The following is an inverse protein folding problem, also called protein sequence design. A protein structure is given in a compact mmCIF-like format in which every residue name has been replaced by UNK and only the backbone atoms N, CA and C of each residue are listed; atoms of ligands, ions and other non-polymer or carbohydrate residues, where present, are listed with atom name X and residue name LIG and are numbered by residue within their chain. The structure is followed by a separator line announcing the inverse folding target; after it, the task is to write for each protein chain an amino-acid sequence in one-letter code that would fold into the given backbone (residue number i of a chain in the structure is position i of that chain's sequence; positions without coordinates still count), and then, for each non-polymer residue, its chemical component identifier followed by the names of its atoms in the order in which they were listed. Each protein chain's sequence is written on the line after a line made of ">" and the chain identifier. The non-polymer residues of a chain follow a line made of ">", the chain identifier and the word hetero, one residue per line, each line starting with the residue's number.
data_IF_805060308771
#
_entry.id   IF_805060308771
#
_cell.length_a   1.000
_cell.length_b   1.000
_cell.length_c   1.000
_cell.angle_alpha   90.00
_cell.angle_beta   90.00
_cell.angle_gamma   90.00
#
_symmetry.space_group_name_H-M   'P 1'
#
loop_
_entity.id
_entity.type
_entity.pdbx_description
1 polymer ?
#
# COMPACT_ATOMS: atom_id res chain seq x y z
N UNK A 1 9.88 -38.72 -20.99
CA UNK A 1 8.99 -38.04 -19.69
C UNK A 1 9.45 -37.07 -20.08
N UNK A 2 8.27 -35.86 -20.48
CA UNK A 2 8.99 -34.80 -19.97
C UNK A 2 8.73 -33.78 -18.49
N UNK A 3 10.00 -33.40 -18.14
CA UNK A 3 9.48 -32.72 -16.60
C UNK A 3 8.74 -31.37 -16.80
N UNK A 4 7.52 -31.70 -16.50
CA UNK A 4 6.68 -30.53 -16.48
C UNK A 4 6.63 -30.19 -14.59
N UNK A 5 7.37 -29.12 -14.43
CA UNK A 5 8.02 -28.20 -13.28
C UNK A 5 8.19 -26.61 -13.82
N UNK A 6 7.34 -25.66 -13.85
CA UNK A 6 7.23 -24.61 -13.23
C UNK A 6 6.24 -23.74 -13.23
N UNK A 7 5.64 -23.52 -12.26
CA UNK A 7 4.46 -22.94 -12.10
C UNK A 7 4.94 -21.39 -11.54
N UNK A 8 4.73 -20.44 -12.60
CA UNK A 8 4.88 -18.93 -12.97
C UNK A 8 3.59 -18.31 -12.29
N UNK A 9 2.97 -18.58 -11.03
CA UNK A 9 2.40 -17.98 -10.21
C UNK A 9 3.07 -16.43 -9.99
N UNK A 10 1.78 -15.45 -9.98
CA UNK A 10 2.70 -14.15 -9.72
C UNK A 10 2.05 -13.37 -8.81
N UNK A 11 2.32 -12.47 -7.62
CA UNK A 11 1.23 -11.90 -6.39
C UNK A 11 1.82 -10.27 -7.41
N UNK A 12 0.37 -9.63 -7.38
CA UNK A 12 0.45 -8.29 -7.64
C UNK A 12 -0.31 -7.89 -6.57
N UNK A 13 -0.12 -6.58 -6.49
CA UNK A 13 0.18 -5.55 -5.21
C UNK A 13 -1.14 -4.84 -5.27
N UNK A 14 -0.84 -4.22 -6.58
CA UNK A 14 -1.93 -2.67 -6.95
C UNK A 14 -2.00 -3.11 -8.43
N UNK A 15 -1.11 -2.97 -9.25
CA UNK A 15 -0.68 -3.18 -10.45
C UNK A 15 0.42 -3.38 -11.35
N UNK A 16 0.13 -4.30 -12.36
CA UNK A 16 1.88 -4.66 -12.96
C UNK A 16 1.23 -4.82 -14.60
N UNK A 17 2.22 -4.40 -15.60
CA UNK A 17 2.25 -4.67 -16.90
C UNK A 17 2.89 -5.48 -17.42
N UNK A 18 1.83 -6.32 -18.55
CA UNK A 18 2.26 -7.48 -18.65
C UNK A 18 2.85 -7.35 -20.71
N UNK A 19 3.68 -7.60 -20.04
CA UNK A 19 3.93 -7.81 -22.14
C UNK A 19 4.73 -9.34 -22.79
N UNK A 20 4.22 -9.34 -23.94
CA UNK A 20 3.91 -10.39 -24.74
C UNK A 20 4.61 -9.78 -26.19
N UNK A 21 5.50 -10.83 -26.47
CA UNK A 21 7.22 -10.49 -27.25
C UNK A 21 6.81 -12.11 -28.22
N UNK A 22 6.13 -11.87 -29.44
CA UNK A 22 6.28 -13.77 -30.10
C UNK A 22 7.71 -13.92 -30.16
N UNK A 23 8.21 -15.08 -30.53
CA UNK A 23 9.44 -15.35 -30.83
C UNK A 23 9.12 -16.90 -32.23
N UNK A 24 10.21 -17.23 -33.00
CA UNK A 24 9.72 -18.08 -34.14
C UNK A 24 9.36 -19.52 -33.73
N UNK A 25 8.78 -19.44 -32.46
CA UNK A 25 8.50 -21.07 -32.04
C UNK A 25 7.02 -20.60 -31.84
N UNK A 26 6.51 -21.74 -31.81
CA UNK A 26 5.19 -21.51 -30.91
C UNK A 26 4.88 -21.56 -29.59
N UNK A 27 4.26 -21.03 -28.62
CA UNK A 27 4.56 -21.51 -27.42
C UNK A 27 2.98 -20.98 -26.73
N UNK A 28 2.72 -21.87 -25.73
CA UNK A 28 1.25 -21.60 -25.16
C UNK A 28 1.70 -21.98 -23.30
N UNK A 29 1.24 -21.03 -23.36
CA UNK A 29 0.95 -20.15 -21.78
C UNK A 29 0.18 -19.76 -20.45
N UNK A 30 0.36 -20.13 -19.70
CA UNK A 30 -0.67 -20.43 -18.64
C UNK A 30 0.14 -19.37 -17.23
N UNK A 31 -0.63 -18.36 -16.76
CA UNK A 31 -0.04 -17.09 -15.73
C UNK A 31 -0.96 -17.06 -15.03
N UNK A 32 -0.75 -17.39 -13.82
CA UNK A 32 -1.97 -17.24 -12.61
C UNK A 32 -1.43 -15.76 -11.85
N UNK A 33 -2.47 -14.76 -11.45
CA UNK A 33 -2.07 -14.01 -10.71
C UNK A 33 -2.96 -13.68 -9.63
N UNK A 34 -2.18 -13.40 -8.33
CA UNK A 34 -3.03 -13.55 -6.98
C UNK A 34 -2.82 -12.36 -6.68
N UNK A 35 -3.81 -11.68 -6.44
CA UNK A 35 -3.90 -10.41 -5.37
C UNK A 35 -2.82 -10.63 -4.33
N UNK A 36 -1.90 -9.48 -3.39
CA UNK A 36 -1.46 -9.57 -2.33
C UNK A 36 -2.37 -9.86 -0.99
N UNK A 37 -2.31 -10.65 -0.22
CA UNK A 37 -3.42 -10.93 0.78
C UNK A 37 -4.33 -11.75 0.47
N UNK A 38 -4.73 -12.17 -0.88
CA UNK A 38 -5.94 -12.84 -1.45
C UNK A 38 -7.10 -12.36 -0.93
N UNK A 39 -7.40 -11.16 -1.50
CA UNK A 39 -8.49 -10.73 -0.99
C UNK A 39 -8.95 -9.36 -2.36
N UNK A 40 -8.05 -8.60 -3.19
CA UNK A 40 -8.65 -7.80 -3.70
C UNK A 40 -9.05 -8.18 -4.80
N UNK A 41 -10.19 -8.59 -5.89
CA UNK A 41 -10.34 -8.64 -7.03
C UNK A 41 -9.51 -8.06 -8.07
N UNK A 42 -9.05 -8.43 -9.67
CA UNK A 42 -8.82 -7.47 -10.41
C UNK A 42 -9.38 -6.99 -11.31
N UNK A 43 -8.81 -6.01 -12.32
CA UNK A 43 -9.08 -5.90 -13.62
C UNK A 43 -7.79 -6.02 -14.15
N UNK A 44 -8.66 -6.21 -15.70
CA UNK A 44 -7.58 -6.72 -16.91
C UNK A 44 -7.62 -5.53 -18.02
N UNK A 45 -6.89 -5.00 -18.74
CA UNK A 45 -7.32 -4.05 -20.01
C UNK A 45 -5.96 -4.30 -21.26
N UNK A 46 -6.33 -4.65 -22.62
CA UNK A 46 -5.27 -4.20 -23.20
C UNK A 46 -5.10 -2.68 -23.68
N UNK A 47 -3.68 -2.66 -23.29
CA UNK A 47 -3.07 -1.20 -23.59
C UNK A 47 -2.86 -1.19 -24.99
N UNK A 48 -1.70 -2.25 -25.68
CA UNK A 48 -1.21 -2.65 -27.11
C UNK A 48 -2.22 -3.92 -27.35
N UNK A 49 -2.35 -3.88 -28.86
CA UNK A 49 -3.07 -5.39 -29.40
C UNK A 49 -2.47 -5.48 -30.57
N UNK A 50 -1.89 -6.31 -31.43
CA UNK A 50 -0.89 -6.91 -32.32
C UNK A 50 -0.59 -8.72 -32.58
N UNK A 51 -1.78 -9.46 -31.91
CA UNK A 51 -1.60 -10.95 -32.36
C UNK A 51 -1.25 -11.25 -33.80
N UNK A 52 -0.35 -12.29 -34.51
CA UNK A 52 -0.22 -12.28 -35.55
C UNK A 52 -1.24 -13.11 -36.27
N UNK A 53 -1.81 -13.88 -36.01
CA UNK A 53 -3.07 -15.24 -36.39
C UNK A 53 -4.28 -15.34 -35.79
N UNK A 54 -5.06 -15.36 -36.48
CA UNK A 54 -6.30 -15.80 -36.15
C UNK A 54 -7.11 -16.70 -35.16
N UNK A 55 -5.73 -17.98 -35.48
CA UNK A 55 -5.93 -19.08 -34.25
C UNK A 55 -4.87 -18.61 -32.95
N UNK A 56 -4.13 -17.52 -33.08
CA UNK A 56 -3.68 -16.61 -31.59
C UNK A 56 -4.65 -15.95 -30.83
N UNK A 57 -4.87 -16.50 -29.59
CA UNK A 57 -5.79 -15.68 -28.53
C UNK A 57 -5.13 -15.65 -26.91
N UNK A 58 -5.72 -15.03 -26.12
CA UNK A 58 -5.68 -14.54 -25.15
C UNK A 58 -7.22 -15.01 -24.22
N UNK A 59 -7.01 -15.71 -23.53
CA UNK A 59 -8.43 -16.31 -22.54
C UNK A 59 -7.90 -15.70 -20.68
N UNK A 60 -8.76 -15.24 -21.01
CA UNK A 60 -8.81 -14.97 -19.52
C UNK A 60 -9.98 -15.65 -18.37
N UNK A 61 -9.29 -16.09 -16.93
CA UNK A 61 -10.45 -17.01 -16.49
C UNK A 61 -10.00 -16.11 -14.75
N UNK A 62 -11.26 -16.11 -14.43
CA UNK A 62 -11.65 -16.02 -12.81
C UNK A 62 -11.20 -17.16 -12.15
N UNK A 63 -10.19 -17.22 -11.11
CA UNK A 63 -9.84 -18.29 -10.74
C UNK A 63 -8.79 -18.92 -11.37
N UNK A 64 -7.84 -20.24 -10.74
CA UNK A 64 -6.51 -20.95 -11.12
C UNK A 64 -7.33 -21.86 -12.14
N UNK A 65 -6.38 -21.95 -13.22
CA UNK A 65 -6.48 -22.63 -14.07
C UNK A 65 -6.25 -24.04 -13.71
N UNK A 66 -5.48 -24.38 -12.91
CA UNK A 66 -5.02 -25.86 -12.43
C UNK A 66 -5.89 -26.57 -11.76
N UNK A 67 -6.82 -25.86 -10.62
CA UNK A 67 -7.64 -26.31 -9.81
C UNK A 67 -9.39 -26.24 -9.54
N UNK A 68 -9.50 -26.34 -11.42
CA UNK A 68 -10.78 -26.63 -10.97
C UNK A 68 -11.28 -25.19 -11.46
N UNK A 69 -11.12 -24.36 -10.39
CA UNK A 69 -12.10 -23.40 -9.84
C UNK A 69 -12.31 -22.07 -11.09
N UNK A 70 -11.27 -22.37 -12.09
CA UNK A 70 -11.28 -21.59 -13.44
C UNK A 70 -12.57 -21.01 -13.77
N UNK A 71 -13.19 -19.79 -13.88
CA UNK A 71 -14.47 -19.53 -14.31
C UNK A 71 -14.65 -18.77 -15.86
N UNK A 72 -14.46 -18.78 -16.93
CA UNK A 72 -14.24 -18.26 -18.11
C UNK A 72 -14.38 -17.34 -18.24
N UNK A 73 -14.05 -15.85 -18.53
CA UNK A 73 -14.06 -14.58 -18.27
C UNK A 73 -14.27 -14.06 -19.56
N UNK A 74 -13.30 -14.12 -20.44
CA UNK A 74 -13.08 -13.39 -21.61
C UNK A 74 -11.97 -14.02 -22.40
N UNK A 75 -12.27 -13.97 -23.96
CA UNK A 75 -11.07 -14.46 -25.37
C UNK A 75 -11.29 -13.27 -26.52
N UNK A 76 -9.68 -12.92 -26.65
CA UNK A 76 -9.88 -12.01 -27.45
C UNK A 76 -9.20 -12.81 -28.57
N UNK A 77 -9.21 -12.72 -29.73
CA UNK A 77 -8.29 -13.53 -30.96
C UNK A 77 -8.03 -11.97 -31.74
N UNK A 78 -7.07 -12.57 -33.08
CA UNK A 78 -7.06 -11.12 -33.65
C UNK A 78 -7.50 -10.07 -34.28
N UNK A 79 -8.95 -10.54 -34.52
CA UNK A 79 -10.07 -10.33 -34.97
C UNK A 79 -11.39 -10.10 -34.68
N UNK A 80 -11.57 -10.40 -33.65
CA UNK A 80 -12.62 -10.03 -32.69
C UNK A 80 -13.30 -9.31 -32.09
N UNK A 81 -12.68 -7.81 -32.24
CA UNK A 81 -12.98 -6.32 -31.88
C UNK A 81 -13.08 -5.96 -30.04
N UNK A 82 -12.86 -6.95 -29.75
CA UNK A 82 -12.96 -7.26 -28.28
C UNK A 82 -11.55 -6.74 -27.35
N UNK A 83 -10.38 -5.79 -28.02
CA UNK A 83 -9.19 -5.40 -27.47
C UNK A 83 -9.48 -4.62 -26.65
N UNK A 84 -10.81 -3.92 -26.88
CA UNK A 84 -10.69 -2.60 -25.94
C UNK A 84 -11.20 -2.64 -24.78
N UNK A 85 -12.22 -3.99 -24.14
CA UNK A 85 -13.02 -3.84 -23.45
C UNK A 85 -11.71 -4.38 -21.81
N UNK A 86 -12.83 -3.54 -20.80
CA UNK A 86 -12.35 -3.86 -19.40
C UNK A 86 -12.48 -5.29 -18.86
N UNK A 87 -11.83 -5.83 -18.52
CA UNK A 87 -12.28 -6.90 -17.65
C UNK A 87 -12.45 -7.30 -15.82
N UNK A 88 -12.89 -7.23 -15.13
CA UNK A 88 -12.73 -7.84 -14.02
C UNK A 88 -13.66 -9.35 -13.59
N UNK A 89 -12.56 -9.47 -12.46
CA UNK A 89 -12.91 -10.85 -11.76
C UNK A 89 -13.48 -10.40 -11.11
N UNK A 90 -14.47 -11.45 -10.36
CA UNK A 90 -14.64 -11.77 -7.91
C UNK A 90 -13.92 -12.30 -7.64
N UNK A 91 -13.21 -13.01 -7.93
CA UNK A 91 -12.09 -13.84 -7.24
C UNK A 91 -10.41 -12.87 -7.11
N UNK A 92 -10.07 -12.95 -5.94
CA UNK A 92 -8.83 -12.41 -5.45
C UNK A 92 -7.51 -13.24 -6.61
N UNK A 93 -8.16 -14.16 -7.79
CA UNK A 93 -7.29 -14.57 -8.37
C UNK A 93 -7.45 -14.48 -10.17
N UNK A 94 -6.40 -14.64 -11.12
CA UNK A 94 -6.92 -13.81 -12.54
C UNK A 94 -5.56 -14.94 -13.05
N UNK A 95 -6.25 -15.57 -14.27
CA UNK A 95 -6.02 -16.77 -14.79
C UNK A 95 -5.53 -16.11 -16.27
N UNK A 96 -4.31 -15.88 -16.58
CA UNK A 96 -4.62 -15.59 -18.18
C UNK A 96 -3.88 -16.87 -19.02
N UNK A 97 -4.27 -17.30 -20.16
CA UNK A 97 -3.81 -17.99 -21.08
C UNK A 97 -3.53 -17.66 -22.42
N UNK A 98 -2.25 -17.58 -22.87
CA UNK A 98 -1.88 -17.26 -24.77
C UNK A 98 -1.73 -18.77 -25.45
N UNK A 99 -2.34 -18.16 -25.97
CA UNK A 99 -1.87 -19.38 -27.19
C UNK A 99 -1.32 -18.34 -27.99
N UNK A 100 -0.26 -18.83 -29.34
CA UNK A 100 0.88 -17.96 -29.95
C UNK A 100 1.63 -19.15 -30.83
N UNK A 101 0.94 -18.94 -32.46
CA UNK A 101 2.16 -19.31 -33.35
C UNK A 101 3.15 -19.00 -32.94
N UNK A 102 4.24 -19.84 -34.22
CA UNK A 102 5.67 -18.92 -33.74
C UNK A 102 5.30 -17.60 -35.13
N UNK A 103 5.61 -16.68 -34.98
CA UNK A 103 5.98 -15.18 -35.40
C UNK A 103 7.36 -14.43 -35.36
N UNK A 104 7.13 -13.17 -35.62
CA UNK A 104 8.57 -12.20 -36.05
C UNK A 104 8.12 -11.61 -34.66
N UNK A 105 9.31 -11.27 -34.00
CA UNK A 105 9.17 -10.33 -32.84
C UNK A 105 8.71 -9.02 -32.49
N UNK A 106 7.78 -8.42 -34.15
CA UNK A 106 6.83 -7.44 -34.49
C UNK A 106 5.98 -7.59 -33.85
N UNK A 107 5.03 -8.65 -33.46
CA UNK A 107 3.71 -8.73 -33.04
C UNK A 107 3.97 -9.48 -31.49
N UNK A 108 2.58 -8.95 -31.14
CA UNK A 108 2.80 -8.77 -29.74
C UNK A 108 1.48 -8.40 -28.98
N UNK A 109 1.75 -7.86 -27.24
CA UNK A 109 0.36 -7.22 -27.18
C UNK A 109 1.36 -6.65 -25.44
N UNK A 110 0.82 -5.32 -24.80
CA UNK A 110 0.92 -4.61 -23.75
C UNK A 110 -0.25 -5.13 -23.11
N UNK A 111 -0.70 -5.46 -21.81
CA UNK A 111 -1.82 -5.47 -20.80
C UNK A 111 -1.51 -4.67 -19.27
N UNK A 112 -2.67 -4.40 -18.92
CA UNK A 112 -2.27 -3.68 -17.70
C UNK A 112 -3.34 -4.53 -16.82
N UNK A 113 -2.87 -5.35 -15.56
CA UNK A 113 -3.91 -5.37 -14.74
C UNK A 113 -3.69 -4.83 -13.53
N UNK A 114 -4.76 -4.47 -12.84
CA UNK A 114 -4.65 -3.87 -11.44
C UNK A 114 -5.98 -4.59 -10.95
N UNK A 115 -5.42 -4.41 -8.90
CA UNK A 115 -6.65 -4.86 -8.29
C UNK A 115 -7.74 -3.51 -7.64
N UNK A 116 -8.83 -4.20 -7.53
CA UNK A 116 -9.77 -3.64 -7.25
C UNK A 116 -10.21 -3.35 -5.97
N UNK A 117 -11.07 -1.89 -5.47
CA UNK A 117 -10.97 -0.72 -5.70
C UNK A 117 -9.75 -0.21 -6.81
N UNK A 118 -9.68 0.45 -7.54
CA UNK A 118 -8.31 0.89 -8.16
C UNK A 118 -7.76 2.27 -7.03
N UNK A 119 -6.67 1.48 -6.19
CA UNK A 119 -6.35 2.90 -5.63
C UNK A 119 -5.48 3.79 -5.86
N UNK A 120 -6.09 4.92 -5.56
CA UNK A 120 -5.34 6.17 -6.46
C UNK A 120 -4.45 7.02 -6.28
N UNK A 121 -3.63 6.20 -5.65
CA UNK A 121 -1.93 5.97 -5.25
C UNK A 121 -1.41 5.40 -6.35
N UNK A 122 -1.43 5.05 -7.26
CA UNK A 122 -0.94 4.21 -8.29
C UNK A 122 0.77 4.03 -8.33
N UNK A 123 1.67 3.78 -7.93
CA UNK A 123 3.07 4.35 -8.18
C UNK A 123 3.42 3.16 -9.13
N UNK A 124 3.49 3.20 -10.79
CA UNK A 124 3.96 2.69 -11.67
C UNK A 124 5.07 1.60 -11.23
N UNK A 125 5.86 0.58 -10.47
CA UNK A 125 6.12 -0.29 -11.01
C UNK A 125 5.77 -1.02 -11.82
N UNK A 126 6.05 -0.98 -13.05
CA UNK A 126 5.91 -2.09 -14.15
C UNK A 126 6.70 -3.32 -14.55
N UNK A 127 6.58 -4.07 -13.64
CA UNK A 127 7.24 -5.56 -13.97
C UNK A 127 6.90 -5.89 -14.91
N UNK A 128 7.88 -6.10 -15.84
CA UNK A 128 7.46 -6.85 -17.87
C UNK A 128 8.02 -8.09 -17.12
N UNK A 129 6.56 -9.06 -17.70
CA UNK A 129 6.89 -10.39 -17.45
C UNK A 129 7.06 -10.81 -18.86
N UNK A 130 8.41 -11.94 -19.51
CA UNK A 130 8.14 -12.11 -20.53
C UNK A 130 7.43 -13.76 -20.26
N UNK A 131 6.36 -13.96 -21.51
CA UNK A 131 5.89 -15.34 -21.97
C UNK A 131 6.88 -16.22 -22.09
N UNK A 132 8.04 -16.13 -21.75
CA UNK A 132 8.73 -17.57 -22.44
C UNK A 132 8.69 -19.02 -21.64
N UNK A 133 8.67 -19.73 -22.30
CA UNK A 133 9.11 -21.78 -21.70
C UNK A 133 10.40 -21.42 -21.10
N UNK A 134 11.69 -20.98 -21.26
CA UNK A 134 13.07 -20.72 -20.97
C UNK A 134 12.63 -20.72 -19.24
N UNK A 135 13.52 -21.17 -18.68
CA UNK A 135 14.03 -21.46 -17.00
C UNK A 135 14.60 -20.07 -16.81
N UNK A 136 15.00 -19.16 -17.68
CA UNK A 136 15.58 -17.91 -17.62
C UNK A 136 14.48 -16.86 -18.05
N UNK A 137 13.28 -17.33 -18.02
CA UNK A 137 12.69 -15.83 -18.20
C UNK A 137 12.72 -14.59 -16.99
N UNK A 138 13.89 -13.80 -18.18
CA UNK A 138 14.55 -13.06 -17.40
C UNK A 138 13.85 -12.31 -16.64
N UNK A 139 13.93 -12.66 -15.33
CA UNK A 139 13.42 -11.61 -14.52
C UNK A 139 14.12 -10.53 -14.39
N UNK A 140 13.40 -9.13 -15.28
CA UNK A 140 14.16 -7.90 -14.95
C UNK A 140 14.34 -7.70 -13.71
N UNK A 141 15.61 -8.42 -12.71
CA UNK A 141 15.88 -7.75 -11.46
C UNK A 141 15.88 -6.57 -11.58
N UNK A 142 14.55 -5.49 -11.19
CA UNK A 142 14.99 -4.51 -10.45
C UNK A 142 15.94 -4.49 -9.14
N UNK A 143 17.21 -4.20 -9.75
CA UNK A 143 18.17 -4.48 -9.09
C UNK A 143 17.60 -2.94 -7.70
N UNK A 144 17.02 -3.28 -6.88
CA UNK A 144 16.99 -2.78 -5.67
C UNK A 144 18.09 -3.60 -5.01
N UNK A 145 19.44 -3.07 -4.92
CA UNK A 145 20.41 -3.45 -3.73
C UNK A 145 19.03 -3.11 -2.78
N UNK A 146 18.92 -3.62 -1.77
CA UNK A 146 18.39 -3.43 -0.24
C UNK A 146 18.74 -1.81 -0.04
N UNK A 147 17.53 -0.84 -0.45
CA UNK A 147 18.02 0.05 -0.27
C UNK A 147 18.07 0.59 1.13
N UNK A 148 19.25 0.76 1.36
CA UNK A 148 19.44 1.56 2.53
C UNK A 148 18.47 2.84 2.94
N UNK A 149 17.54 2.15 3.38
CA UNK A 149 16.24 3.17 3.59
C UNK A 149 17.13 4.35 3.91
N UNK A 150 16.92 5.66 2.95
CA UNK A 150 17.19 6.45 3.35
C UNK A 150 16.77 7.61 4.41
N UNK A 151 17.94 7.33 5.82
CA UNK A 151 16.74 7.84 6.94
C UNK A 151 16.65 9.36 6.95
N UNK A 152 17.65 9.77 5.79
CA UNK A 152 17.81 11.34 5.69
C UNK A 152 16.49 11.88 4.56
N UNK A 153 15.63 10.84 4.17
CA UNK A 153 15.04 11.31 3.05
C UNK A 153 13.66 10.20 3.06
N UNK A 154 13.35 10.09 4.24
CA UNK A 154 12.09 9.21 5.14
C UNK A 154 10.65 9.35 3.95
N UNK A 155 10.32 9.11 3.04
CA UNK A 155 8.57 8.88 2.73
C UNK A 155 8.03 8.06 1.46
N UNK A 156 7.44 7.70 0.85
CA UNK A 156 6.90 7.09 -0.46
C UNK A 156 6.73 5.85 0.53
N UNK A 157 6.52 4.46 -0.10
CA UNK A 157 6.18 3.11 0.70
C UNK A 157 7.68 2.70 1.22
N UNK A 158 7.35 1.93 2.55
CA UNK A 158 8.08 1.35 2.93
C UNK A 158 8.04 -0.30 2.72
N UNK A 159 8.83 -1.14 2.12
CA UNK A 159 8.59 -1.87 1.69
C UNK A 159 9.55 -3.20 2.27
N UNK A 160 10.17 -2.46 3.11
CA UNK A 160 11.32 -3.69 4.32
C UNK A 160 11.29 -3.19 5.83
N UNK A 161 10.87 -3.63 6.42
CA UNK A 161 10.78 -3.73 8.23
C UNK A 161 11.77 -2.50 8.51
N UNK A 162 11.64 -1.19 8.93
CA UNK A 162 12.84 -0.99 9.49
C UNK A 162 12.34 0.15 10.87
N UNK A 163 13.43 0.67 11.62
CA UNK A 163 13.49 0.99 13.12
C UNK A 163 14.32 2.13 13.03
N UNK A 164 13.49 2.63 13.77
CA UNK A 164 13.86 4.70 13.54
C UNK A 164 14.62 4.65 14.71
N UNK A 165 15.85 4.93 15.16
CA UNK A 165 16.47 5.25 16.48
C UNK A 165 16.73 6.57 17.00
N UNK A 166 16.28 6.81 18.04
CA UNK A 166 16.93 8.29 18.63
C UNK A 166 18.55 8.59 17.81
N UNK A 167 18.56 9.75 17.36
CA UNK A 167 19.32 10.37 17.24
C UNK A 167 19.63 12.20 17.57
N UNK A 168 20.72 12.46 17.17
CA UNK A 168 20.66 13.79 17.32
C UNK A 168 20.08 15.06 16.60
N UNK A 169 19.65 14.54 15.66
CA UNK A 169 19.10 15.61 14.59
C UNK A 169 17.25 15.08 14.50
N UNK A 170 16.44 15.82 14.36
CA UNK A 170 14.89 14.90 13.35
C UNK A 170 15.17 14.41 12.45
N UNK A 171 14.00 13.41 12.76
CA UNK A 171 13.79 12.69 11.54
C UNK A 171 12.76 13.65 10.51
N UNK A 172 13.15 14.16 9.20
CA UNK A 172 12.37 15.42 8.53
C UNK A 172 11.53 14.24 7.63
N UNK A 173 10.10 13.97 7.82
CA UNK A 173 9.47 13.74 7.15
C UNK A 173 8.57 14.43 5.80
N UNK A 174 9.06 14.74 4.37
CA UNK A 174 8.93 16.02 3.70
C UNK A 174 7.37 15.21 2.62
N UNK A 175 7.51 13.93 2.70
CA UNK A 175 6.50 13.08 1.18
C UNK A 175 5.93 12.12 2.48
N UNK A 176 4.29 11.80 2.23
CA UNK A 176 3.71 10.92 3.09
C UNK A 176 4.52 9.43 3.03
N UNK A 177 4.50 8.75 4.29
CA UNK A 177 5.10 7.36 4.18
C UNK A 177 3.85 6.51 4.63
N UNK A 178 4.29 5.60 3.43
CA UNK A 178 2.93 4.16 3.49
C UNK A 178 4.11 2.86 3.95
N UNK A 179 3.53 2.37 5.02
CA UNK A 179 4.26 1.26 5.46
C UNK A 179 3.02 0.20 4.76
N UNK A 180 3.21 -0.77 4.22
CA UNK A 180 3.68 -1.87 3.21
C UNK A 180 2.87 -3.25 4.12
N UNK A 181 1.64 -3.61 3.96
CA UNK A 181 1.12 -4.61 4.92
C UNK A 181 2.31 -5.97 5.23
N UNK A 182 2.23 -6.63 5.93
CA UNK A 182 3.45 -7.50 6.55
C UNK A 182 4.88 -6.30 6.41
N UNK A 183 4.83 -5.48 6.77
CA UNK A 183 6.40 -4.66 6.85
C UNK A 183 5.77 -3.83 8.61
N UNK A 184 6.65 -4.19 9.02
CA UNK A 184 6.87 -3.08 10.25
C UNK A 184 7.69 -2.09 10.44
N UNK A 185 7.16 -0.68 10.97
CA UNK A 185 7.91 0.49 10.98
C UNK A 185 7.71 0.42 12.45
N UNK A 186 9.08 0.39 13.05
CA UNK A 186 9.27 0.52 14.68
C UNK A 186 10.07 2.13 14.91
N UNK A 187 9.40 2.72 15.54
CA UNK A 187 9.91 3.68 16.01
C UNK A 187 9.99 3.56 17.75
N UNK A 188 11.68 3.61 17.70
CA UNK A 188 12.02 3.38 19.02
C UNK A 188 11.83 5.03 20.16
N UNK A 189 11.69 4.17 21.58
CA UNK A 189 12.06 5.56 22.20
C UNK A 189 12.70 6.63 22.20
N UNK A 190 12.31 8.39 22.48
CA UNK A 190 13.24 9.50 22.17
C UNK A 190 13.61 9.52 21.21
N UNK A 191 12.69 9.23 19.76
CA UNK A 191 12.85 9.56 18.77
C UNK A 191 11.71 10.70 18.09
N UNK A 192 12.84 11.74 17.62
CA UNK A 192 12.07 12.92 17.13
C UNK A 192 11.67 12.75 15.58
N UNK A 193 10.54 12.94 15.17
CA UNK A 193 9.85 13.14 13.64
C UNK A 193 9.20 14.17 13.37
N UNK A 194 9.54 15.00 12.32
CA UNK A 194 9.26 16.47 12.32
C UNK A 194 8.39 16.13 10.58
N UNK A 195 6.96 16.75 10.64
CA UNK A 195 6.46 16.39 8.91
C UNK A 195 6.09 17.75 8.47
N UNK A 196 6.84 17.69 7.26
CA UNK A 196 6.18 18.94 6.18
C UNK A 196 4.57 18.89 6.52
N UNK A 197 4.26 20.65 6.02
CA UNK A 197 2.48 20.73 6.02
C UNK A 197 1.49 19.33 5.08
N UNK A 198 0.53 19.14 5.24
CA UNK A 198 -0.46 17.60 4.57
C UNK A 198 0.54 16.85 4.60
N UNK A 199 1.43 16.29 5.26
CA UNK A 199 2.26 14.79 5.14
C UNK A 199 1.98 14.06 6.58
N UNK A 200 1.89 13.10 6.18
CA UNK A 200 1.43 11.97 7.58
C UNK A 200 1.91 10.23 7.11
N UNK A 201 1.84 9.82 7.94
CA UNK A 201 1.83 8.53 7.71
C UNK A 201 0.87 7.49 7.25
N UNK A 202 0.75 6.43 6.55
CA UNK A 202 -0.44 5.73 6.35
C UNK A 202 0.83 3.70 6.64
N UNK A 203 -0.32 3.67 7.71
CA UNK A 203 -0.10 1.83 7.87
C UNK A 203 -1.05 1.14 8.13
N UNK A 204 -0.69 0.32 6.71
CA UNK A 204 -1.22 -0.85 5.87
C UNK A 204 -0.72 -2.15 6.37
N UNK A 205 0.82 -1.69 7.24
CA UNK A 205 1.50 -2.78 7.77
C UNK A 205 1.29 -2.87 9.42
N UNK A 206 1.90 -2.89 9.87
CA UNK A 206 2.60 -2.85 11.79
C UNK A 206 3.07 -1.09 11.61
N UNK A 207 2.94 -0.77 12.82
CA UNK A 207 3.34 0.73 13.04
C UNK A 207 3.65 0.50 14.40
N UNK A 208 4.44 0.11 14.81
CA UNK A 208 5.20 0.13 16.70
C UNK A 208 5.87 1.39 16.91
N UNK A 209 5.05 2.56 17.90
CA UNK A 209 5.16 3.64 18.45
C UNK A 209 5.13 3.26 20.07
N UNK A 210 6.41 3.07 20.35
CA UNK A 210 6.00 2.65 22.02
C UNK A 210 7.25 3.92 22.54
N UNK A 211 6.67 5.10 23.02
CA UNK A 211 7.52 5.79 24.10
C UNK A 211 7.68 5.40 25.09
N UNK A 212 9.09 5.64 25.59
CA UNK A 212 8.99 5.36 27.60
C UNK A 212 8.82 6.62 27.98
N UNK A 213 9.26 6.33 29.71
CA UNK A 213 8.73 7.90 30.39
C UNK A 213 10.10 8.38 30.31
N UNK A 214 10.69 9.71 29.87
CA UNK A 214 11.26 10.36 29.65
C UNK A 214 12.32 10.24 28.28
N UNK A 215 11.82 9.20 27.27
CA UNK A 215 11.99 9.06 26.14
C UNK A 215 10.74 8.50 24.96
N UNK A 216 9.84 9.76 25.05
CA UNK A 216 8.68 9.88 24.56
C UNK A 216 9.22 9.98 23.32
N UNK A 217 8.23 9.45 22.04
CA UNK A 217 8.25 9.99 20.40
C UNK A 217 7.50 11.05 20.57
N UNK A 218 8.45 11.69 19.99
CA UNK A 218 7.68 13.30 19.93
C UNK A 218 7.21 13.20 18.06
N UNK A 219 6.28 13.49 18.08
CA UNK A 219 5.81 14.15 16.21
C UNK A 219 4.78 15.25 16.24
N UNK A 220 5.92 15.95 15.53
CA UNK A 220 5.09 17.85 15.14
C UNK A 220 5.22 17.95 14.12
N UNK A 221 5.20 19.46 13.64
CA UNK A 221 4.93 19.69 12.73
C UNK A 221 6.51 20.42 11.97
N UNK A 222 7.42 20.27 11.32
CA UNK A 222 8.41 21.09 10.68
C UNK A 222 8.20 22.68 11.36
N UNK A 223 9.32 23.22 12.09
CA UNK A 223 9.27 24.38 12.43
C UNK A 223 9.51 25.59 11.28
N UNK A 224 8.10 25.83 10.93
CA UNK A 224 7.97 26.89 9.45
C UNK A 224 8.93 28.67 9.72
N UNK A 225 9.60 28.95 8.86
CA UNK A 225 10.07 30.41 9.10
C UNK A 225 8.98 31.06 8.49
N UNK A 226 7.80 30.74 9.02
CA UNK A 226 6.51 31.71 8.18
C UNK A 226 6.04 32.63 9.16
N UNK A 227 5.96 33.88 9.02
CA UNK A 227 4.85 34.41 9.93
C UNK A 227 3.71 34.21 9.94
N UNK A 228 2.81 34.21 11.28
CA UNK A 228 1.60 33.44 11.56
C UNK A 228 0.62 34.20 11.21
N UNK A 229 -0.17 34.88 9.57
CA UNK A 229 -0.66 35.71 8.98
C UNK A 229 -1.24 35.01 7.97
N UNK A 230 -1.75 33.93 7.46
CA UNK A 230 -2.39 33.08 6.76
C UNK A 230 -3.72 32.67 7.43
N UNK A 231 -4.70 32.78 8.17
CA UNK A 231 -5.37 31.87 8.79
C UNK A 231 -6.80 32.00 7.87
N UNK A 232 -6.61 32.68 6.47
CA UNK A 232 -8.37 32.62 6.11
C UNK A 232 -8.53 31.33 4.93
N UNK A 233 -7.56 30.68 4.68
CA UNK A 233 -8.02 29.11 3.81
C UNK A 233 -8.03 27.95 4.72
N UNK A 234 -8.57 27.94 5.90
CA UNK A 234 -8.46 26.73 6.58
C UNK A 234 -9.05 25.86 6.25
N UNK A 235 -10.29 25.98 5.61
CA UNK A 235 -11.70 25.02 5.42
C UNK A 235 -11.46 24.25 3.83
N UNK A 236 -10.63 23.43 3.46
CA UNK A 236 -11.06 22.20 2.48
C UNK A 236 -9.73 21.48 2.28
N UNK A 237 -9.72 20.42 3.29
CA UNK A 237 -9.10 18.66 2.78
C UNK A 237 -9.21 18.39 4.59
N UNK A 238 -9.78 17.21 4.00
CA UNK A 238 -9.72 16.56 5.58
C UNK A 238 -8.36 15.72 5.83
N UNK A 239 -7.55 16.10 6.53
CA UNK A 239 -6.16 15.23 6.21
C UNK A 239 -5.91 15.77 7.69
N UNK A 240 -4.79 14.13 8.24
CA UNK A 240 -4.43 13.49 9.48
C UNK A 240 -2.76 13.38 9.91
N UNK A 241 -2.16 13.68 10.77
CA UNK A 241 -1.34 13.37 11.30
C UNK A 241 -0.93 11.57 10.78
N UNK A 242 -1.65 10.93 11.64
CA UNK A 242 -1.56 9.72 11.01
C UNK A 242 -2.66 8.98 11.03
N UNK A 243 -3.30 8.22 9.33
CA UNK A 243 -4.00 7.20 9.20
C UNK A 243 -3.70 5.74 9.31
N UNK A 244 -4.59 4.88 10.04
CA UNK A 244 -5.00 3.69 9.27
C UNK A 244 -5.73 3.10 8.63
N UNK A 245 -5.15 2.48 7.95
CA UNK A 245 -6.32 1.89 6.70
C UNK A 245 -5.95 0.17 6.37
N UNK A 246 -6.68 -0.61 7.55
CA UNK A 246 -6.65 -2.44 7.28
C UNK A 246 -7.01 -2.62 8.01
N UNK A 247 -6.59 -4.48 8.37
CA UNK A 247 -7.16 -5.38 8.82
C UNK A 247 -6.16 -5.89 10.06
N UNK A 248 -5.42 -5.09 10.63
CA UNK A 248 -4.03 -5.75 11.27
C UNK A 248 -3.88 -4.68 12.96
N UNK A 249 -3.68 -5.27 13.76
CA UNK A 249 -3.43 -4.78 15.04
C UNK A 249 -2.35 -3.87 14.97
N UNK A 250 -2.93 -2.59 15.83
CA UNK A 250 -2.18 -1.28 15.88
C UNK A 250 -1.75 -0.78 17.39
N UNK A 251 -0.56 0.29 18.00
CA UNK A 251 -0.57 0.52 18.91
C UNK A 251 0.50 1.68 19.23
N UNK A 252 -0.61 2.72 19.47
CA UNK A 252 0.74 3.89 19.95
C UNK A 252 0.59 4.68 21.14
N UNK A 253 1.50 4.03 22.06
CA UNK A 253 1.13 4.76 23.15
C UNK A 253 2.28 5.28 23.62
N UNK A 254 2.21 6.81 24.42
CA UNK A 254 3.28 7.65 25.28
C UNK A 254 3.89 7.98 24.22
N UNK A 255 3.03 9.34 23.33
CA UNK A 255 3.56 9.67 22.32
C UNK A 255 2.86 11.05 22.47
N UNK A 256 3.79 12.43 21.86
CA UNK A 256 3.27 13.74 22.02
C UNK A 256 2.90 14.06 20.64
N UNK A 257 1.50 13.99 20.18
CA UNK A 257 0.88 14.45 19.12
C UNK A 257 0.02 15.69 18.83
N UNK A 258 0.98 17.15 19.89
CA UNK A 258 0.01 18.18 19.30
C UNK A 258 1.07 18.91 18.69
N UNK A 259 0.27 20.22 18.24
CA UNK A 259 0.17 21.37 17.42
C UNK A 259 0.33 21.01 16.09
N UNK A 260 -0.81 20.06 15.47
CA UNK A 260 -0.67 19.90 14.02
C UNK A 260 -1.80 20.95 13.24
N UNK A 261 -1.20 21.33 12.20
CA UNK A 261 -2.35 21.94 11.39
C UNK A 261 -3.47 20.88 10.69
N UNK A 262 -3.58 20.07 10.82
CA UNK A 262 -4.55 19.07 10.02
C UNK A 262 -5.66 19.01 10.89
N UNK A 263 -6.71 18.50 10.02
CA UNK A 263 -8.11 18.00 10.61
C UNK A 263 -8.12 16.72 11.55
N UNK A 264 -7.43 16.17 11.79
CA UNK A 264 -7.08 15.14 13.06
C UNK A 264 -5.48 15.06 13.32
N UNK A 265 -5.58 14.58 14.16
CA UNK A 265 -4.45 13.60 14.72
C UNK A 265 -4.70 12.54 14.67
N UNK A 266 -5.50 11.74 14.62
CA UNK A 266 -5.79 10.07 14.60
C UNK A 266 -6.68 9.71 13.24
N UNK A 267 -6.72 8.61 12.66
CA UNK A 267 -7.61 8.46 11.76
C UNK A 267 -8.07 6.63 12.32
N UNK A 268 -9.19 5.82 12.54
CA UNK A 268 -8.88 4.60 12.77
C UNK A 268 -9.51 3.46 11.67
N UNK A 269 -9.27 3.97 10.20
CA UNK A 269 -9.87 3.00 9.05
C UNK A 269 -9.76 2.02 8.68
N UNK A 270 -9.55 1.43 10.28
CA UNK A 270 -9.73 -0.09 10.36
C UNK A 270 -11.11 -0.80 9.78
N UNK A 271 -10.91 -1.34 8.56
CA UNK A 271 -12.47 -2.23 8.15
C UNK A 271 -12.95 -3.42 9.06
N UNK A 272 -13.36 -3.38 10.10
CA UNK A 272 -13.32 -4.57 10.81
C UNK A 272 -15.08 -5.05 10.63
N UNK A 273 -14.70 -6.87 10.19
CA UNK A 273 -15.90 -7.50 10.68
C UNK A 273 -16.13 -8.12 12.13
N UNK A 274 -15.11 -7.48 13.42
CA UNK A 274 -15.23 -8.09 14.52
C UNK A 274 -15.16 -7.46 15.33
N UNK A 275 -16.28 -6.98 16.79
CA UNK A 275 -16.55 -6.27 17.25
C UNK A 275 -15.56 -5.78 18.32
N UNK A 276 -14.52 -6.80 18.58
CA UNK A 276 -13.59 -6.46 19.36
C UNK A 276 -11.95 -6.06 19.02
N UNK A 277 -12.10 -5.08 17.81
CA UNK A 277 -10.83 -4.84 17.24
C UNK A 277 -10.57 -3.74 17.79
N UNK A 278 -10.33 -3.36 18.44
CA UNK A 278 -9.74 -1.68 19.28
C UNK A 278 -8.28 -1.69 18.80
N UNK A 279 -8.75 -0.29 18.37
CA UNK A 279 -7.24 0.81 18.17
C UNK A 279 -6.94 1.04 20.01
N UNK A 280 -5.67 0.70 19.85
CA UNK A 280 -4.71 1.09 21.74
C UNK A 280 -4.15 2.58 21.32
N UNK A 281 -4.81 3.32 22.03
CA UNK A 281 -4.28 5.00 21.76
C UNK A 281 -4.12 5.24 23.02
N UNK A 282 -3.80 4.29 24.10
CA UNK A 282 -3.47 5.44 25.24
C UNK A 282 -2.58 5.50 26.00
N UNK A 283 -2.24 6.40 26.77
CA UNK A 283 -1.10 7.49 27.52
C UNK A 283 -0.38 8.28 26.44
N UNK A 284 -1.01 8.73 25.57
CA UNK A 284 -0.77 10.03 24.81
C UNK A 284 -1.06 11.42 24.59
N UNK A 285 -0.08 12.14 25.11
CA UNK A 285 -0.51 13.49 24.60
C UNK A 285 -1.11 14.10 23.40
N UNK A 286 -2.25 14.50 23.69
CA UNK A 286 -3.23 15.25 22.41
C UNK A 286 -3.20 16.80 22.30
N UNK A 287 -2.09 17.36 23.18
CA UNK A 287 -2.38 18.95 22.76
C UNK A 287 -3.27 19.66 23.96
N UNK A 288 -3.99 18.83 24.28
CA UNK A 288 -5.21 18.93 25.20
C UNK A 288 -5.56 18.67 26.42
N UNK A 289 -6.47 18.63 27.40
CA UNK A 289 -6.54 18.05 29.18
C UNK A 289 -8.52 17.16 28.68
N UNK A 290 -8.90 18.24 27.50
CA UNK A 290 -10.52 18.04 27.62
C UNK A 290 -10.81 16.93 26.36
N UNK A 291 -11.40 15.72 27.38
CA UNK A 291 -11.76 14.54 26.75
C UNK A 291 -12.14 14.26 25.19
N UNK A 292 -13.28 15.95 25.23
CA UNK A 292 -14.30 16.19 24.03
C UNK A 292 -13.46 16.57 22.67
N UNK A 293 -12.12 17.58 23.37
CA UNK A 293 -11.55 18.12 22.19
C UNK A 293 -10.90 16.47 21.94
N UNK A 294 -10.09 15.97 22.94
CA UNK A 294 -9.16 14.58 21.83
C UNK A 294 -10.45 13.58 21.22
N UNK A 295 -11.70 13.80 21.51
CA UNK A 295 -12.24 12.85 21.06
C UNK A 295 -12.53 13.29 19.52
N UNK A 296 -13.11 14.75 19.25
CA UNK A 296 -12.85 15.49 17.95
C UNK A 296 -11.45 15.33 17.33
N UNK A 297 -10.21 14.85 18.07
CA UNK A 297 -9.17 14.97 17.63
C UNK A 297 -8.95 13.74 16.53
N UNK A 298 -9.37 12.58 17.24
CA UNK A 298 -9.68 11.30 16.85
C UNK A 298 -10.85 10.81 15.42
N UNK A 299 -10.61 10.15 14.51
CA UNK A 299 -11.66 9.81 13.44
C UNK A 299 -11.57 8.43 13.73
N UNK A 300 -12.96 8.08 14.29
CA UNK A 300 -12.99 6.07 14.75
C UNK A 300 -14.63 5.67 14.45
N UNK A 301 -15.14 4.72 15.20
CA UNK A 301 -15.94 4.31 14.52
C UNK A 301 -17.50 5.18 15.12
N UNK A 302 -17.02 5.95 16.28
CA UNK A 302 -18.19 7.03 16.32
C UNK A 302 -18.46 7.60 15.44
N UNK A 303 -17.33 8.40 14.45
CA UNK A 303 -17.48 8.98 13.58
C UNK A 303 -18.22 8.17 12.33
N UNK A 304 -17.47 7.16 12.12
CA UNK A 304 -18.39 6.06 10.58
C UNK A 304 -18.06 5.02 11.22
N UNK A 305 -19.32 4.02 10.84
CA UNK A 305 -19.59 2.96 11.76
C UNK A 305 -18.72 1.42 10.84
N UNK A 306 -17.46 2.10 10.25
CA UNK A 306 -16.61 1.22 9.19
C UNK A 306 -15.16 0.79 9.76
N UNK A 307 -15.13 2.24 11.06
CA UNK A 307 -13.43 2.10 11.55
C UNK A 307 -13.80 1.34 12.48
N UNK A 308 -12.27 1.13 13.05
CA UNK A 308 -12.11 0.35 14.44
C UNK A 308 -11.97 1.67 15.75
N UNK A 309 -13.11 0.91 16.46
CA UNK A 309 -12.83 2.06 18.17
C UNK A 309 -11.82 2.22 18.44
N UNK A 310 -11.30 3.21 18.98
CA UNK A 310 -10.18 3.72 19.47
C UNK A 310 -10.31 4.09 21.08
N UNK A 311 -9.28 3.55 21.87
CA UNK A 311 -9.07 3.78 23.09
C UNK A 311 -8.03 4.88 23.30
N UNK A 312 -8.09 5.98 23.63
CA UNK A 312 -7.17 6.93 24.03
C UNK A 312 -7.25 7.19 25.38
N UNK A 313 -7.82 6.56 26.72
CA UNK A 313 -8.02 6.61 27.80
C UNK A 313 -6.94 5.55 28.87
N UNK A 314 -6.47 5.89 29.81
CA UNK A 314 -5.89 6.95 30.25
C UNK A 314 -5.24 8.05 28.90
N UNK A 315 -5.36 9.04 28.96
CA UNK A 315 -3.92 9.89 28.17
C UNK A 315 -3.46 10.82 29.23
N UNK A 316 -2.25 11.66 28.70
CA UNK A 316 -1.18 12.21 29.39
C UNK A 316 -2.09 13.42 29.72
N UNK A 317 -1.91 14.48 30.67
CA UNK A 317 -2.51 15.81 30.92
C UNK A 317 -1.54 17.31 30.83
N UNK A 318 -0.49 16.78 30.18
CA UNK A 318 1.06 17.89 30.01
C UNK A 318 1.40 17.31 28.96
N UNK A 319 1.94 18.51 28.39
CA UNK A 319 2.84 17.97 26.86
C UNK A 319 4.74 17.75 26.80
N UNK A 320 5.11 18.06 28.55
CA UNK A 320 6.43 17.76 29.03
C UNK A 320 6.23 17.65 30.39
N UNK A 321 6.75 17.23 31.19
CA UNK A 321 7.27 17.01 32.53
C UNK A 321 8.80 17.22 32.71
N UNK A 322 9.02 18.85 32.92
CA UNK A 322 9.77 19.27 33.85
C UNK A 322 9.55 19.56 35.30
N UNK A 323 10.30 18.66 36.15
CA UNK A 323 10.20 18.66 37.21
C UNK A 323 10.22 20.02 38.06
N UNK A 324 9.22 20.26 38.83
CA UNK A 324 9.17 20.71 40.22
C UNK A 324 10.45 20.21 40.92
N UNK A 325 11.42 20.29 40.24
CA UNK A 325 12.27 20.03 41.76
C UNK A 325 11.97 20.66 43.40
N UNK A 326 11.82 20.48 44.42
CA UNK A 326 11.54 21.10 45.56
C UNK A 326 11.95 22.07 46.20
#
# INVERSE_FOLDING_TARGET
>A
MSRVNTTKELVVQERMVLYYKYDNNPSTCVKIFHSAYKIKPFGFRLLQFNLFNTSDSISLYDGSLYNVSAIPLFSVTKDSGLEKKFITTQSPTLSIKLLATGASHMHGFIAEIVTLPISAIGFTVGYYYYCEDSFEGSLSVSWEQPNLVNVENLGGRLMTSLTLHQRDRPYVIKSDLTIMPHVTLTISPGTILEFAPRVGILALGTLIAKGRRHEEIVMRPLPNDIPASTEIVHNMYKSSLIVFDGLQKVRIRRNLLSDNTLAYSLVAGMKTARLESTLDATENWWGTKDPVIIQHLIFDFDDWNDHALVNFAPYLIEDSLTHSER
#
